data_IF_753878146701
#
_entry.id   IF_753878146701
#
_cell.length_a   1.000
_cell.length_b   1.000
_cell.length_c   1.000
_cell.angle_alpha   90.00
_cell.angle_beta   90.00
_cell.angle_gamma   90.00
#
_symmetry.space_group_name_H-M   'P 1'
#
loop_
_entity.id
_entity.type
_entity.pdbx_description
1 polymer ?
#
# COMPACT_ATOMS: atom_id res chain seq x y z
N UNK A 1 34.28 -17.89 -14.99
CA UNK A 1 33.25 -17.02 -14.99
C UNK A 1 31.89 -17.25 -15.62
N UNK A 2 31.08 -18.32 -15.29
CA UNK A 2 30.10 -18.02 -16.18
C UNK A 2 28.61 -17.21 -16.56
N UNK A 3 29.27 -16.44 -17.60
CA UNK A 3 28.24 -15.05 -17.75
C UNK A 3 26.55 -15.69 -17.95
N UNK A 4 26.08 -15.33 -17.07
CA UNK A 4 24.39 -16.34 -16.63
C UNK A 4 23.76 -15.20 -17.52
N UNK A 5 23.96 -15.95 -19.13
CA UNK A 5 22.62 -14.70 -20.34
C UNK A 5 21.56 -14.81 -19.02
N UNK A 6 21.17 -13.91 -19.17
CA UNK A 6 19.46 -13.83 -18.71
C UNK A 6 18.51 -13.93 -19.99
N UNK A 7 18.24 -15.01 -19.66
CA UNK A 7 17.18 -15.47 -20.39
C UNK A 7 16.02 -14.66 -20.52
N UNK A 8 16.04 -13.73 -21.60
CA UNK A 8 14.62 -13.11 -21.74
C UNK A 8 13.05 -13.57 -21.71
N UNK A 9 13.23 -14.69 -22.13
CA UNK A 9 12.24 -16.00 -22.23
C UNK A 9 11.78 -15.97 -20.61
N UNK A 10 12.53 -15.80 -19.57
CA UNK A 10 12.15 -16.48 -18.44
C UNK A 10 11.17 -14.81 -17.48
N UNK A 11 11.42 -14.10 -18.18
CA UNK A 11 10.65 -12.86 -17.70
C UNK A 11 8.92 -13.11 -17.92
N UNK A 12 8.62 -13.43 -19.25
CA UNK A 12 7.22 -13.38 -20.05
C UNK A 12 6.85 -15.05 -19.45
N UNK A 13 7.56 -15.84 -19.44
CA UNK A 13 6.90 -17.19 -18.68
C UNK A 13 5.99 -17.05 -17.53
N UNK A 14 4.90 -17.71 -17.73
CA UNK A 14 3.70 -17.90 -16.41
C UNK A 14 4.55 -19.06 -16.03
N UNK A 15 4.66 -18.16 -14.55
CA UNK A 15 4.84 -19.76 -13.26
C UNK A 15 4.09 -19.09 -12.01
N UNK A 16 3.86 -20.22 -11.19
CA UNK A 16 3.57 -19.47 -9.45
C UNK A 16 4.28 -19.13 -9.15
N UNK A 17 3.91 -17.55 -8.81
CA UNK A 17 4.68 -16.50 -8.12
C UNK A 17 3.75 -16.57 -6.90
N UNK A 18 4.34 -16.53 -6.07
CA UNK A 18 3.59 -15.95 -4.50
C UNK A 18 3.46 -13.93 -4.42
N UNK A 19 2.89 -13.90 -3.84
CA UNK A 19 2.72 -12.70 -3.01
C UNK A 19 2.62 -12.49 -1.82
N UNK A 20 3.79 -11.72 -0.74
CA UNK A 20 3.93 -11.86 0.51
C UNK A 20 4.75 -10.32 1.06
N UNK A 21 3.92 -10.46 2.47
CA UNK A 21 4.20 -9.35 3.39
C UNK A 21 5.28 -9.42 4.31
N UNK A 22 6.01 -8.74 4.97
CA UNK A 22 7.06 -8.67 5.56
C UNK A 22 6.35 -7.90 7.15
N UNK A 23 5.58 -8.41 8.34
CA UNK A 23 5.08 -7.06 8.98
C UNK A 23 5.91 -6.91 10.35
N UNK A 24 6.42 -5.70 10.32
CA UNK A 24 6.94 -4.97 11.08
C UNK A 24 6.13 -4.48 12.50
N UNK A 25 5.62 -5.58 13.35
CA UNK A 25 4.44 -4.95 14.31
C UNK A 25 4.32 -4.28 14.61
N UNK A 26 6.17 -3.67 15.62
CA UNK A 26 6.20 -2.77 16.28
C UNK A 26 6.55 -1.46 15.70
N UNK A 27 6.73 -1.31 14.18
CA UNK A 27 6.31 -0.60 13.54
C UNK A 27 5.40 0.39 12.67
N UNK A 28 4.30 -0.68 13.06
CA UNK A 28 2.78 -0.50 12.23
C UNK A 28 3.34 -0.54 10.56
N UNK A 29 4.20 -1.13 9.90
CA UNK A 29 4.45 -1.21 9.01
C UNK A 29 4.67 -2.81 7.99
N UNK A 30 5.04 -2.21 6.99
CA UNK A 30 5.39 -3.52 5.71
C UNK A 30 6.05 -3.30 4.75
N UNK A 31 6.40 -4.69 4.40
CA UNK A 31 6.76 -4.72 3.00
C UNK A 31 6.16 -5.97 2.91
N UNK A 32 5.77 -5.87 1.01
CA UNK A 32 5.52 -6.51 0.12
C UNK A 32 5.97 -6.50 -0.80
N UNK A 33 6.27 -7.74 -1.01
CA UNK A 33 7.21 -8.14 -2.63
C UNK A 33 6.87 -9.95 -3.38
N UNK A 34 7.10 -10.17 -4.39
CA UNK A 34 6.79 -11.34 -4.60
C UNK A 34 8.16 -12.26 -5.25
N UNK A 35 7.89 -13.58 -4.99
CA UNK A 35 9.09 -14.68 -5.11
C UNK A 35 8.24 -15.91 -6.02
N UNK A 36 9.29 -16.75 -6.54
CA UNK A 36 8.75 -18.04 -7.15
C UNK A 36 8.93 -19.06 -6.12
N UNK A 37 10.04 -18.71 -4.92
CA UNK A 37 10.17 -19.54 -3.99
C UNK A 37 10.15 -18.90 -2.75
N UNK A 38 9.34 -18.84 -1.87
CA UNK A 38 9.19 -18.02 -0.90
C UNK A 38 10.25 -18.35 0.62
N UNK A 39 10.27 -19.75 0.56
CA UNK A 39 11.30 -20.22 2.10
C UNK A 39 12.79 -19.46 1.52
N UNK A 40 13.21 -19.89 0.37
CA UNK A 40 14.30 -19.17 -0.39
C UNK A 40 14.42 -17.38 0.05
N UNK A 41 13.37 -16.60 -0.55
CA UNK A 41 13.15 -15.62 -0.07
C UNK A 41 13.31 -14.67 1.25
N UNK A 42 12.53 -15.78 2.11
CA UNK A 42 12.30 -15.73 3.90
C UNK A 42 13.72 -15.40 4.20
N UNK A 43 14.94 -16.74 4.14
CA UNK A 43 15.84 -16.61 4.24
C UNK A 43 16.92 -15.87 4.13
N UNK A 44 16.15 -15.13 2.26
CA UNK A 44 17.41 -13.98 1.75
C UNK A 44 17.35 -12.44 2.86
N UNK A 45 16.16 -12.61 3.30
CA UNK A 45 15.45 -11.45 4.16
C UNK A 45 15.90 -11.54 5.29
N UNK A 46 16.24 -12.74 6.23
CA UNK A 46 17.10 -12.66 7.44
C UNK A 46 18.41 -12.67 7.55
N UNK A 47 18.99 -12.85 6.37
CA UNK A 47 19.88 -13.02 6.25
C UNK A 47 21.12 -11.22 6.18
N UNK A 48 22.54 -10.83 6.54
CA UNK A 48 22.76 -9.82 6.68
C UNK A 48 22.66 -8.99 4.94
N UNK A 49 22.87 -9.92 3.65
CA UNK A 49 22.24 -9.74 2.59
C UNK A 49 20.77 -8.41 2.34
N UNK A 50 19.35 -9.42 2.85
CA UNK A 50 18.28 -8.28 3.23
C UNK A 50 18.33 -7.27 3.70
N UNK A 51 19.53 -6.98 4.61
CA UNK A 51 19.58 -5.68 5.23
C UNK A 51 18.33 -5.16 5.95
N UNK A 52 17.82 -6.06 5.95
CA UNK A 52 16.90 -5.53 7.47
C UNK A 52 17.31 -5.84 8.29
N UNK A 53 17.61 -4.87 9.60
CA UNK A 53 18.04 -5.23 10.79
C UNK A 53 16.79 -4.75 12.11
N UNK A 54 16.22 -5.47 11.60
CA UNK A 54 14.82 -5.41 12.55
C UNK A 54 14.14 -6.89 12.42
N UNK A 55 13.64 -7.53 13.63
CA UNK A 55 12.32 -8.42 13.23
C UNK A 55 11.01 -8.22 12.61
N UNK A 56 10.97 -9.56 11.71
CA UNK A 56 9.61 -9.24 11.10
C UNK A 56 9.17 -10.59 10.82
N UNK A 57 7.38 -10.38 11.07
CA UNK A 57 6.32 -11.66 10.52
C UNK A 57 5.97 -12.56 8.68
N UNK A 58 6.69 -12.65 8.57
CA UNK A 58 6.32 -13.05 6.82
C UNK A 58 5.35 -14.12 6.94
N UNK A 59 4.42 -13.55 5.81
CA UNK A 59 2.69 -14.04 5.38
C UNK A 59 3.17 -14.05 3.97
N UNK A 60 2.22 -14.73 3.35
CA UNK A 60 2.06 -15.49 1.93
C UNK A 60 0.50 -14.69 2.13
N UNK A 61 0.10 -13.23 1.39
CA UNK A 61 -0.64 -12.72 0.68
C UNK A 61 -1.56 -13.32 -0.57
N UNK A 62 -1.31 -13.87 -0.91
CA UNK A 62 -1.37 -14.91 -2.54
C UNK A 62 -0.84 -15.03 -3.48
N UNK A 63 -1.05 -16.41 -4.53
CA UNK A 63 -0.41 -16.65 -5.36
C UNK A 63 -0.79 -17.30 -6.90
N UNK A 64 -0.32 -16.91 -7.56
CA UNK A 64 -0.91 -16.69 -9.22
C UNK A 64 -0.29 -17.59 -10.34
N UNK A 65 -0.23 -17.50 -11.01
CA UNK A 65 0.24 -17.92 -12.25
C UNK A 65 0.13 -17.36 -13.49
N UNK A 66 1.48 -16.46 -12.95
CA UNK A 66 1.85 -14.99 -13.47
C UNK A 66 2.66 -15.02 -14.13
N UNK A 67 3.42 -13.93 -15.22
CA UNK A 67 4.69 -13.74 -15.76
C UNK A 67 5.17 -12.49 -14.73
N UNK A 68 6.96 -12.23 -14.84
CA UNK A 68 7.06 -11.54 -13.90
C UNK A 68 6.19 -10.05 -13.76
N UNK A 69 5.98 -9.25 -15.44
CA UNK A 69 5.74 -7.98 -15.16
C UNK A 69 4.19 -8.26 -14.34
N UNK A 70 3.36 -9.05 -14.80
CA UNK A 70 1.79 -9.28 -14.20
C UNK A 70 2.29 -9.10 -12.34
N UNK A 71 3.38 -9.61 -12.06
CA UNK A 71 3.64 -10.07 -10.45
C UNK A 71 4.06 -8.41 -9.57
N UNK A 72 4.92 -7.96 -10.63
CA UNK A 72 5.09 -6.91 -10.32
C UNK A 72 3.68 -5.94 -10.06
N UNK A 73 2.90 -5.79 -10.99
CA UNK A 73 2.08 -5.16 -11.06
C UNK A 73 0.69 -5.27 -10.11
N UNK A 74 0.14 -6.82 -9.64
CA UNK A 74 -0.13 -7.07 -8.56
C UNK A 74 0.56 -6.35 -7.23
N UNK A 75 2.37 -6.89 -7.10
CA UNK A 75 3.04 -6.28 -5.86
C UNK A 75 3.02 -4.69 -5.82
N UNK A 76 2.70 -3.85 -6.85
CA UNK A 76 2.44 -2.64 -6.42
C UNK A 76 0.68 -2.30 -5.67
N UNK A 77 -0.21 -2.89 -6.50
CA UNK A 77 -1.50 -3.22 -5.86
C UNK A 77 -1.84 -3.69 -4.42
N UNK A 78 -1.06 -4.81 -4.16
CA UNK A 78 -0.78 -5.03 -2.83
C UNK A 78 -0.24 -3.83 -1.90
N UNK A 79 0.74 -3.37 -2.08
CA UNK A 79 1.45 -2.31 -1.44
C UNK A 79 -0.28 -0.85 -1.17
N UNK A 80 -0.73 -0.79 -2.40
CA UNK A 80 -1.58 0.53 -2.76
C UNK A 80 -2.80 -0.48 -1.32
N UNK A 81 -3.00 -1.26 -1.40
CA UNK A 81 -3.80 -2.28 -0.55
C UNK A 81 -3.77 -2.09 1.41
N UNK A 82 -1.92 -2.40 1.54
CA UNK A 82 -1.74 -2.67 2.37
C UNK A 82 -1.85 -0.53 3.09
N UNK A 83 -1.59 0.63 2.10
CA UNK A 83 -1.86 1.76 3.02
C UNK A 83 -3.53 2.10 3.18
N UNK A 84 -4.08 1.45 2.34
CA UNK A 84 -5.64 1.24 2.42
C UNK A 84 -6.13 1.09 3.54
N UNK A 85 -5.43 -0.12 4.10
CA UNK A 85 -5.52 -1.01 5.13
C UNK A 85 -4.81 -0.54 6.54
N UNK A 86 -3.90 0.93 6.29
CA UNK A 86 -3.73 1.59 7.75
C UNK A 86 -2.29 1.34 7.82
N UNK A 87 -1.67 0.32 7.30
CA UNK A 87 -0.39 -0.11 7.11
C UNK A 87 0.71 1.07 6.74
N UNK A 88 2.19 0.99 7.29
CA UNK A 88 2.84 2.19 6.76
C UNK A 88 3.88 1.09 5.89
N UNK A 89 4.09 1.46 4.52
CA UNK A 89 4.62 0.52 3.41
C UNK A 89 6.05 0.96 3.39
N UNK A 90 7.11 0.10 3.71
CA UNK A 90 8.49 -0.06 3.39
C UNK A 90 8.86 -0.12 1.96
N UNK A 91 9.60 0.08 1.08
CA UNK A 91 10.35 0.18 -0.09
C UNK A 91 11.69 -0.29 -0.34
N UNK A 92 11.96 -0.11 -1.36
CA UNK A 92 13.52 -0.53 -1.50
C UNK A 92 14.79 0.38 -2.09
N UNK A 93 15.79 1.05 -1.07
CA UNK A 93 16.21 0.09 -0.10
C UNK A 93 15.21 -0.47 1.19
N UNK A 94 15.66 -1.44 1.73
CA UNK A 94 15.08 -1.59 3.49
C UNK A 94 15.18 -0.69 4.23
N UNK A 95 13.87 -0.06 4.81
CA UNK A 95 13.78 0.51 5.90
C UNK A 95 13.21 2.28 5.31
N UNK A 96 13.24 3.22 3.82
CA UNK A 96 12.62 3.80 3.32
C UNK A 96 11.19 3.49 3.07
N UNK A 97 10.46 4.31 4.23
CA UNK A 97 9.19 4.38 4.00
C UNK A 97 8.41 5.12 2.16
N UNK A 98 7.80 4.41 1.75
CA UNK A 98 6.74 4.76 0.56
C UNK A 98 5.61 5.22 0.60
N UNK A 99 4.70 5.61 -0.17
CA UNK A 99 3.37 6.17 -0.05
C UNK A 99 2.70 5.49 -1.45
N UNK A 100 2.55 4.59 -1.86
CA UNK A 100 2.72 3.73 -2.75
C UNK A 100 0.98 4.44 -3.61
N UNK A 101 -0.07 4.55 -2.10
CA UNK A 101 -1.12 5.16 -2.68
C UNK A 101 -1.29 6.42 -3.53
N UNK A 102 -0.43 7.74 -2.90
CA UNK A 102 0.29 8.53 -3.32
C UNK A 102 0.31 8.65 -4.73
N UNK A 103 1.22 7.86 -5.45
CA UNK A 103 1.96 7.80 -6.38
C UNK A 103 0.86 7.10 -7.44
N UNK A 104 -0.16 6.41 -7.32
CA UNK A 104 -1.12 5.16 -7.78
C UNK A 104 -2.06 5.85 -8.52
N UNK A 105 -2.34 5.76 -9.74
CA UNK A 105 -3.53 6.53 -10.35
C UNK A 105 -4.93 5.70 -9.81
N UNK A 106 -5.90 6.54 -10.10
CA UNK A 106 -7.32 6.06 -9.81
C UNK A 106 -7.60 4.88 -10.34
N UNK A 107 -7.19 4.32 -11.54
CA UNK A 107 -7.43 2.50 -11.92
C UNK A 107 -6.88 1.56 -10.85
N UNK A 108 -5.87 1.94 -10.29
CA UNK A 108 -4.78 0.85 -9.43
C UNK A 108 -5.42 0.70 -8.20
N UNK A 109 -5.58 2.35 -7.46
CA UNK A 109 -6.55 2.35 -6.18
C UNK A 109 -7.98 1.78 -6.14
N UNK A 110 -8.36 2.06 -7.35
CA UNK A 110 -9.93 0.95 -7.24
C UNK A 110 -9.73 -0.76 -7.12
N UNK A 111 -8.67 -0.86 -7.78
CA UNK A 111 -8.45 -2.46 -8.29
C UNK A 111 -7.85 -3.22 -6.64
N UNK A 112 -6.97 -2.48 -6.61
CA UNK A 112 -6.64 -2.42 -4.82
C UNK A 112 -7.76 -2.47 -4.04
N UNK A 113 -8.80 -2.01 -4.03
CA UNK A 113 -9.98 -2.30 -3.27
C UNK A 113 -10.37 -3.20 -3.09
N UNK A 114 -10.62 -4.24 -4.16
CA UNK A 114 -11.25 -5.49 -4.13
C UNK A 114 -9.98 -6.20 -3.58
N UNK A 115 -8.89 -6.03 -3.58
CA UNK A 115 -8.34 -6.83 -2.91
C UNK A 115 -8.80 -7.36 -1.27
N UNK A 116 -8.71 -8.30 -0.98
CA UNK A 116 -8.91 -8.75 0.68
C UNK A 116 -7.81 -9.37 1.40
N UNK A 117 -6.99 -8.29 2.69
CA UNK A 117 -6.24 -7.91 3.78
C UNK A 117 -6.48 -9.15 4.70
N UNK A 118 -6.10 -10.24 4.53
CA UNK A 118 -6.61 -10.69 5.52
C UNK A 118 -5.94 -10.96 7.44
N UNK A 119 -4.94 -10.05 7.46
CA UNK A 119 -3.95 -9.71 8.00
C UNK A 119 -4.03 -8.43 9.60
N UNK A 120 -5.38 -8.36 9.66
CA UNK A 120 -5.72 -7.51 10.52
C UNK A 120 -5.34 -6.05 10.25
N UNK A 121 -6.19 -5.09 10.74
CA UNK A 121 -5.45 -3.73 10.56
C UNK A 121 -4.24 -3.72 11.86
N UNK A 122 -3.03 -2.39 11.76
CA UNK A 122 -2.20 -2.15 12.90
C UNK A 122 -2.86 -1.59 14.36
N UNK A 123 -2.68 -2.33 15.39
CA UNK A 123 -3.30 -2.48 16.63
C UNK A 123 -3.72 -0.98 16.86
N UNK A 124 -2.72 0.10 16.92
CA UNK A 124 -2.86 1.24 16.23
C UNK A 124 -2.88 1.92 15.10
N UNK A 125 -3.62 2.82 15.03
CA UNK A 125 -3.87 3.69 14.21
C UNK A 125 -2.29 4.64 14.07
N UNK A 126 -1.11 4.05 12.01
CA UNK A 126 -0.04 4.63 12.80
C UNK A 126 -0.64 6.83 12.75
N UNK A 127 0.05 7.08 14.05
CA UNK A 127 0.29 8.78 13.90
C UNK A 127 0.01 8.87 12.91
N UNK A 128 -1.14 9.97 12.58
CA UNK A 128 -1.19 10.64 11.40
C UNK A 128 -0.06 11.84 11.62
N UNK A 129 0.46 11.35 9.92
CA UNK A 129 1.80 11.90 9.58
C UNK A 129 1.63 13.50 9.55
N UNK A 130 2.40 14.15 10.26
CA UNK A 130 2.06 16.05 10.73
C UNK A 130 2.29 16.61 9.64
N UNK A 131 1.06 16.68 8.83
CA UNK A 131 0.74 17.66 7.43
C UNK A 131 0.86 19.13 8.43
N UNK A 132 1.43 19.33 9.27
CA UNK A 132 1.56 20.51 9.72
C UNK A 132 2.72 21.04 9.22
N UNK A 133 2.56 21.74 7.74
CA UNK A 133 3.77 22.47 7.57
C UNK A 133 3.69 23.24 6.21
N UNK A 134 2.50 22.73 5.30
CA UNK A 134 2.48 23.58 4.33
C UNK A 134 1.10 24.13 4.36
N UNK A 135 1.40 25.34 4.75
CA UNK A 135 0.31 26.51 4.87
C UNK A 135 -0.14 26.95 3.43
N UNK A 136 -0.85 26.58 2.66
CA UNK A 136 -1.69 27.00 1.71
C UNK A 136 -3.01 27.36 2.16
N UNK A 137 -3.19 28.67 2.80
CA UNK A 137 -4.28 29.45 3.06
C UNK A 137 -5.47 29.24 1.72
N UNK A 138 -6.30 28.38 2.04
CA UNK A 138 -7.64 28.34 1.70
C UNK A 138 -8.38 29.26 2.44
N UNK A 139 -8.98 30.48 1.97
CA UNK A 139 -9.90 31.70 2.31
C UNK A 139 -10.82 31.08 2.29
N UNK A 140 -11.54 30.46 3.51
CA UNK A 140 -12.78 30.01 3.63
C UNK A 140 -13.84 31.34 3.22
N UNK A 141 -14.21 31.95 2.13
CA UNK A 141 -15.35 32.31 2.56
C UNK A 141 -16.52 32.10 2.68
N UNK A 142 -16.75 32.29 4.44
CA UNK A 142 -18.21 32.33 4.73
C UNK A 142 -19.33 33.19 4.09
N UNK A 143 -19.88 32.19 3.37
CA UNK A 143 -21.64 32.63 2.60
C UNK A 143 -22.27 32.63 3.69
N UNK A 144 -22.58 34.11 4.65
CA UNK A 144 -23.62 34.27 5.16
C UNK A 144 -25.08 34.25 4.29
N UNK A 145 -25.67 33.16 4.58
CA UNK A 145 -26.81 32.85 3.52
C UNK A 145 -27.67 33.61 4.98
N UNK A 146 -28.34 34.39 5.03
CA UNK A 146 -29.54 35.57 5.73
C UNK A 146 -30.53 34.55 5.51
N UNK A 147 -31.48 34.01 6.25
CA UNK A 147 -32.57 33.17 6.12
C UNK A 147 -34.12 34.33 6.26
N UNK A 148 -34.58 34.74 5.61
CA UNK A 148 -35.58 35.97 5.98
C UNK A 148 -37.05 35.19 6.20
N UNK A 149 -37.49 35.43 7.25
CA UNK A 149 -38.63 34.70 7.66
C UNK A 149 -39.63 35.02 7.06
N UNK A 150 -40.29 34.08 6.42
CA UNK A 150 -41.95 34.71 6.11
C UNK A 150 -42.75 34.30 6.97
N UNK A 151 -43.31 35.85 7.14
CA UNK A 151 -44.63 36.37 7.68
C UNK A 151 -45.74 35.48 7.08
N UNK A 152 -46.64 34.51 7.02
CA UNK A 152 -47.82 34.02 7.23
C UNK A 152 -49.23 35.05 7.98
N UNK A 153 -49.50 35.85 7.17
CA UNK A 153 -50.61 36.75 7.48
C UNK A 153 -52.20 35.89 7.31
N UNK A 154 -52.52 35.43 8.15
CA UNK A 154 -53.89 35.14 7.99
C UNK A 154 -54.58 35.99 8.31
N UNK A 155 -55.92 36.95 7.02
CA UNK A 155 -56.93 37.59 7.25
C UNK A 155 -58.10 36.83 7.33
N UNK A 156 -58.85 36.29 7.86
CA UNK A 156 -60.65 36.37 7.91
C UNK A 156 -60.88 37.04 6.46
N UNK A 157 -61.98 36.04 6.39
CA UNK A 157 -63.20 36.57 5.34
C UNK A 157 -63.99 35.09 4.88
#
# INVERSE_FOLDING_TARGET
MENKKWNRSQKYHKRTRYLYALFFDNEQAVYVGQSVDLKKRWQQHRSKAGKWNRSFRPVELASYNMTQHEAEYMEELWRCKAVQSGWRVYGLPPGILINPYRSAGFWKRWKARKLVWKTGRPEVAPARFPWKGLGIGLGVMMGVSAALPWAVSVLNG
#
